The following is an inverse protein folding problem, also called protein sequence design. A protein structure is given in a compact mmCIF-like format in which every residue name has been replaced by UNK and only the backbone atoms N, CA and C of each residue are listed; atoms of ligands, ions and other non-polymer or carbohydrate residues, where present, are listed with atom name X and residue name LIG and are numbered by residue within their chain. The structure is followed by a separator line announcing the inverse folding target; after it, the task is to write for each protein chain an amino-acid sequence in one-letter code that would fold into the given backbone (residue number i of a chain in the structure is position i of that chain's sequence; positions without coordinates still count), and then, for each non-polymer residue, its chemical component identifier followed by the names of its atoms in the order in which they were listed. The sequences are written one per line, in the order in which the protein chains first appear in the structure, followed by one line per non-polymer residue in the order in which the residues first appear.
data_IF_238071603766
#
_entry.id   IF_238071603766
#
_cell.length_a   1.000
_cell.length_b   1.000
_cell.length_c   1.000
_cell.angle_alpha   90.00
_cell.angle_beta   90.00
_cell.angle_gamma   90.00
#
_symmetry.space_group_name_H-M   'P 1'
#
loop_
_entity.id
_entity.type
_entity.pdbx_description
1 polymer ?
#
# COMPACT_ATOMS: atom_id res chain seq x y z
N UNK A 1 -57.89 27.42 8.72
CA UNK A 1 -57.99 28.22 10.08
C UNK A 1 -56.84 27.95 11.07
N UNK A 2 -55.59 28.52 10.96
CA UNK A 2 -55.08 29.12 11.89
C UNK A 2 -54.11 29.13 13.44
N UNK A 3 -53.42 28.88 12.77
CA UNK A 3 -52.26 29.29 14.63
C UNK A 3 -52.04 28.00 15.19
N UNK A 4 -50.65 27.72 16.00
CA UNK A 4 -49.84 28.12 15.97
C UNK A 4 -48.45 27.03 16.78
N UNK A 5 -47.53 27.53 16.03
CA UNK A 5 -45.86 26.99 16.54
C UNK A 5 -45.89 27.26 17.98
N UNK A 6 -45.53 26.45 18.86
CA UNK A 6 -44.60 26.26 19.76
C UNK A 6 -43.39 25.53 19.91
N UNK A 7 -42.12 26.20 19.59
CA UNK A 7 -40.56 26.27 19.64
C UNK A 7 -40.53 25.55 21.28
N UNK A 8 -40.50 23.92 21.81
CA UNK A 8 -39.35 24.04 22.94
C UNK A 8 -37.76 23.30 22.81
N UNK A 9 -37.23 25.01 23.11
CA UNK A 9 -35.90 25.49 22.86
C UNK A 9 -34.84 24.12 23.98
N UNK A 10 -34.33 22.90 24.16
CA UNK A 10 -33.57 22.49 25.32
C UNK A 10 -32.13 22.75 24.58
N UNK A 11 -31.50 24.09 24.60
CA UNK A 11 -30.32 23.94 24.58
C UNK A 11 -29.66 23.65 25.99
N UNK A 12 -29.35 22.63 25.58
CA UNK A 12 -27.91 22.44 27.50
C UNK A 12 -26.47 22.24 26.37
N UNK A 13 -26.43 23.36 26.14
CA UNK A 13 -24.61 23.95 26.04
C UNK A 13 -23.73 22.77 26.86
N UNK A 14 -23.16 21.76 26.49
CA UNK A 14 -22.00 21.12 26.96
C UNK A 14 -20.85 21.34 26.29
N UNK A 15 -20.00 22.57 26.85
CA UNK A 15 -18.71 23.38 25.97
C UNK A 15 -17.70 21.77 25.86
N UNK A 16 -17.33 22.13 24.93
CA UNK A 16 -15.33 21.85 25.70
C UNK A 16 -14.99 20.46 25.65
N UNK A 17 -15.21 19.71 24.04
CA UNK A 17 -13.69 18.78 23.51
C UNK A 17 -12.96 19.98 22.78
N UNK A 18 -11.62 20.48 22.14
CA UNK A 18 -11.33 21.14 20.99
C UNK A 18 -10.93 20.16 19.84
N UNK A 19 -12.05 20.10 19.45
CA UNK A 19 -12.31 19.00 18.40
C UNK A 19 -11.22 19.97 16.87
N UNK A 20 -9.95 20.12 16.78
CA UNK A 20 -9.29 20.13 15.81
C UNK A 20 -10.03 19.34 14.46
N UNK A 21 -10.84 20.54 13.38
CA UNK A 21 -11.29 20.10 12.43
C UNK A 21 -10.61 19.03 11.46
N UNK A 22 -11.37 17.78 11.57
CA UNK A 22 -10.53 16.93 10.58
C UNK A 22 -11.13 17.03 9.24
N UNK A 23 -10.75 18.62 8.89
CA UNK A 23 -11.44 18.49 7.35
C UNK A 23 -11.32 17.05 6.40
N UNK A 24 -12.93 16.12 7.18
CA UNK A 24 -13.36 15.38 5.99
C UNK A 24 -13.11 15.71 4.59
N UNK A 25 -12.33 15.31 3.80
CA UNK A 25 -12.42 15.58 2.38
C UNK A 25 -13.86 15.04 1.87
N UNK A 26 -14.56 15.95 2.00
CA UNK A 26 -16.32 15.56 0.87
C UNK A 26 -15.60 14.78 -0.26
N UNK A 27 -16.66 13.52 -0.29
CA UNK A 27 -16.21 12.89 -1.68
C UNK A 27 -16.73 13.80 -2.48
N UNK A 28 -17.37 14.87 -2.98
CA UNK A 28 -17.57 15.99 -3.87
C UNK A 28 -16.24 16.50 -4.02
N UNK A 29 -15.73 16.93 -3.49
CA UNK A 29 -14.26 17.44 -3.83
C UNK A 29 -12.83 16.58 -4.45
N UNK A 30 -13.31 14.69 -4.39
CA UNK A 30 -12.52 14.23 -4.79
C UNK A 30 -12.68 14.11 -6.26
N UNK A 31 -14.27 14.10 -6.49
CA UNK A 31 -14.86 13.72 -7.81
C UNK A 31 -14.51 15.08 -8.66
N UNK A 32 -14.80 16.26 -7.94
CA UNK A 32 -13.90 17.16 -8.91
C UNK A 32 -12.32 17.30 -9.40
N UNK A 33 -11.63 16.27 -8.41
CA UNK A 33 -9.97 16.55 -8.86
C UNK A 33 -9.97 15.46 -10.21
N UNK A 34 -10.94 14.86 -10.52
CA UNK A 34 -11.23 13.75 -11.68
C UNK A 34 -11.32 14.25 -13.00
N UNK A 35 -12.08 15.83 -13.00
CA UNK A 35 -12.33 16.48 -14.10
C UNK A 35 -11.87 17.46 -14.63
N UNK A 36 -10.79 18.37 -14.12
CA UNK A 36 -10.28 19.71 -14.49
C UNK A 36 -8.83 19.56 -14.94
N UNK A 37 -7.76 18.70 -14.06
CA UNK A 37 -6.96 18.99 -14.90
C UNK A 37 -5.80 17.56 -15.26
N UNK A 38 -6.56 16.98 -16.63
CA UNK A 38 -5.79 15.83 -17.16
C UNK A 38 -4.84 16.52 -17.77
N UNK A 39 -3.65 17.24 -17.75
CA UNK A 39 -3.11 16.66 -18.48
C UNK A 39 -1.90 15.93 -18.61
N UNK A 40 -2.13 15.20 -19.02
CA UNK A 40 -1.20 13.65 -19.19
C UNK A 40 0.42 14.10 -19.28
N UNK A 41 1.53 13.41 -18.35
CA UNK A 41 2.66 13.25 -18.96
C UNK A 41 3.56 13.89 -18.02
N UNK A 42 3.00 14.67 -16.74
CA UNK A 42 4.52 15.25 -15.84
C UNK A 42 4.63 14.45 -14.81
N UNK A 43 5.65 13.85 -14.34
CA UNK A 43 6.06 13.47 -13.17
C UNK A 43 5.86 14.06 -11.87
N UNK A 44 4.25 13.54 -11.89
CA UNK A 44 3.97 14.08 -10.55
C UNK A 44 4.86 14.25 -9.27
N UNK A 45 5.71 15.17 -8.81
CA UNK A 45 6.04 15.06 -7.50
C UNK A 45 5.07 14.82 -6.20
N UNK A 46 5.08 13.67 -5.95
CA UNK A 46 4.12 12.65 -4.92
C UNK A 46 4.05 12.81 -3.52
N UNK A 47 4.40 14.47 -2.82
CA UNK A 47 4.03 15.04 -1.90
C UNK A 47 3.23 15.92 -2.08
N UNK A 48 3.01 16.79 -3.40
CA UNK A 48 2.14 17.31 -3.89
C UNK A 48 0.80 17.08 -4.89
N UNK A 49 0.88 15.51 -4.92
CA UNK A 49 -0.24 15.07 -6.34
C UNK A 49 -1.19 14.91 -4.85
N UNK A 50 -2.08 15.67 -5.41
CA UNK A 50 -3.64 15.94 -4.40
C UNK A 50 -4.36 14.47 -4.12
N UNK A 51 -4.37 13.46 -4.94
CA UNK A 51 -4.58 12.21 -4.95
C UNK A 51 -3.73 11.53 -3.65
N UNK A 52 -2.38 11.20 -4.33
CA UNK A 52 -1.65 10.75 -2.46
C UNK A 52 -1.77 11.73 -1.45
N UNK A 53 -2.10 13.13 -1.09
CA UNK A 53 -2.19 14.27 -0.40
C UNK A 53 -3.39 13.55 0.39
N UNK A 54 -5.00 13.69 -0.64
CA UNK A 54 -5.69 12.56 -0.06
C UNK A 54 -6.19 11.56 0.40
N UNK A 55 -4.96 10.70 -0.11
CA UNK A 55 -4.76 9.46 0.43
C UNK A 55 -3.93 9.22 1.99
N UNK A 56 -3.44 9.97 2.25
CA UNK A 56 -2.49 10.36 3.30
C UNK A 56 -3.09 11.08 4.32
N UNK A 57 -4.48 11.45 4.04
CA UNK A 57 -5.04 12.48 5.32
C UNK A 57 -6.41 11.38 5.74
N UNK A 58 -6.35 10.11 4.99
CA UNK A 58 -7.77 9.11 5.34
C UNK A 58 -7.16 8.00 6.50
N UNK A 59 -7.85 7.88 7.14
CA UNK A 59 -7.75 6.69 8.42
C UNK A 59 -7.38 5.52 7.01
N UNK A 60 -6.85 4.40 7.78
CA UNK A 60 -6.56 3.05 7.08
C UNK A 60 -7.74 2.56 6.07
N UNK A 61 -8.88 2.56 7.01
CA UNK A 61 -9.92 1.66 6.83
C UNK A 61 -10.81 2.72 5.32
N UNK A 62 -10.66 3.85 5.70
CA UNK A 62 -11.37 4.94 4.73
C UNK A 62 -10.84 4.73 3.62
N UNK A 63 -9.30 5.02 3.47
CA UNK A 63 -8.20 4.68 2.33
C UNK A 63 -8.33 2.80 1.31
N UNK A 64 -8.45 2.22 2.40
CA UNK A 64 -8.73 0.92 1.91
C UNK A 64 -10.57 0.63 0.79
N UNK A 65 -11.32 1.47 1.49
CA UNK A 65 -12.96 1.25 0.75
C UNK A 65 -12.80 2.39 -0.64
N UNK A 66 -11.92 3.78 -0.54
CA UNK A 66 -11.64 4.32 -1.33
C UNK A 66 -11.04 3.84 -2.75
N UNK A 67 -9.91 3.33 -2.08
CA UNK A 67 -8.88 2.32 -3.10
C UNK A 67 -9.42 1.29 -3.98
N UNK A 68 -10.15 0.52 -3.27
CA UNK A 68 -11.67 -0.22 -3.63
C UNK A 68 -12.21 -0.14 -4.70
N UNK A 69 -13.16 1.41 -4.59
CA UNK A 69 -14.08 1.60 -5.21
C UNK A 69 -13.16 2.95 -6.42
N UNK A 70 -12.02 2.98 -6.56
CA UNK A 70 -11.32 4.36 -7.33
C UNK A 70 -9.93 4.30 -7.17
N UNK A 71 -9.61 3.24 -6.81
CA UNK A 71 -8.07 2.87 -7.32
C UNK A 71 -7.54 2.72 -8.56
N UNK A 72 -8.37 2.58 -9.74
CA UNK A 72 -8.41 2.93 -10.67
C UNK A 72 -7.61 4.00 -11.46
N UNK A 73 -8.10 5.58 -10.72
CA UNK A 73 -7.43 6.69 -10.33
C UNK A 73 -5.77 6.31 -10.21
N UNK A 74 -5.49 5.77 -9.46
CA UNK A 74 -3.85 5.69 -9.64
C UNK A 74 -3.52 4.82 -10.40
N UNK A 75 -3.63 4.08 -11.29
CA UNK A 75 -3.07 3.66 -12.51
C UNK A 75 -3.38 4.91 -13.91
N UNK A 76 -4.76 4.98 -13.32
CA UNK A 76 -4.41 6.57 -14.56
C UNK A 76 -3.94 7.70 -15.00
N UNK A 77 -3.24 7.97 -13.68
CA UNK A 77 -2.29 9.00 -13.39
C UNK A 77 -0.92 8.69 -13.26
N UNK A 78 -0.32 7.34 -13.49
CA UNK A 78 0.62 6.93 -13.49
C UNK A 78 1.60 7.37 -12.06
N UNK A 79 0.92 6.93 -11.04
CA UNK A 79 1.43 7.31 -9.95
C UNK A 79 2.30 6.08 -9.27
N UNK A 80 2.66 5.16 -10.19
CA UNK A 80 3.51 3.73 -9.56
C UNK A 80 4.88 4.33 -9.30
N UNK A 81 5.71 5.07 -10.00
CA UNK A 81 6.67 5.59 -8.96
C UNK A 81 7.38 6.57 -8.24
N UNK A 82 5.70 6.94 -7.32
CA UNK A 82 5.58 7.02 -6.35
C UNK A 82 5.14 6.03 -5.37
N UNK A 83 4.06 4.69 -5.57
CA UNK A 83 4.06 3.91 -4.99
C UNK A 83 5.34 3.14 -4.69
N UNK A 84 6.13 2.49 -5.50
CA UNK A 84 7.46 2.23 -5.70
C UNK A 84 8.13 3.39 -4.45
N UNK A 85 8.54 4.15 -4.79
CA UNK A 85 9.47 4.87 -4.11
C UNK A 85 9.09 5.15 -2.40
N UNK A 86 7.81 5.16 -2.16
CA UNK A 86 7.79 4.99 -0.56
C UNK A 86 7.92 3.20 0.10
N UNK A 87 7.54 2.39 -0.79
CA UNK A 87 7.86 1.14 -0.49
C UNK A 87 9.48 1.35 0.01
N UNK A 88 10.22 1.99 -1.12
CA UNK A 88 11.87 1.58 -1.29
C UNK A 88 12.58 1.67 0.21
N UNK A 89 13.35 0.64 0.46
CA UNK A 89 14.10 0.68 1.27
C UNK A 89 15.36 0.12 1.44
N UNK A 90 16.20 0.71 2.31
CA UNK A 90 17.69 0.42 2.25
C UNK A 90 18.07 -0.91 2.79
N UNK A 91 18.96 -1.57 2.10
CA UNK A 91 19.45 -2.67 2.53
C UNK A 91 19.58 -2.88 3.72
N UNK A 92 20.49 -2.13 4.68
CA UNK A 92 20.48 -1.57 5.84
C UNK A 92 19.31 -1.91 6.85
N UNK A 93 18.25 -1.41 6.42
CA UNK A 93 16.84 -1.54 6.79
C UNK A 93 16.43 -3.06 6.74
N UNK A 94 16.08 -3.62 5.73
CA UNK A 94 15.92 -4.71 5.25
C UNK A 94 16.54 -6.22 6.15
N UNK A 95 18.07 -5.72 5.97
CA UNK A 95 18.65 -6.80 7.05
C UNK A 95 18.52 -6.71 8.54
N UNK A 96 18.28 -5.35 8.84
CA UNK A 96 17.60 -5.51 10.42
C UNK A 96 16.17 -6.08 10.85
N UNK A 97 15.62 -5.80 9.84
CA UNK A 97 14.08 -6.58 9.79
C UNK A 97 14.16 -7.61 9.72
N UNK A 98 14.76 -8.74 8.69
CA UNK A 98 15.25 -9.67 8.27
C UNK A 98 15.60 -10.50 9.48
N UNK A 99 16.47 -10.18 9.86
CA UNK A 99 17.37 -10.79 10.87
C UNK A 99 16.67 -10.72 12.36
N UNK A 100 15.60 -10.13 12.33
CA UNK A 100 14.85 -10.36 13.71
C UNK A 100 14.12 -11.62 13.77
N UNK A 101 13.62 -12.28 12.81
CA UNK A 101 13.02 -13.08 12.58
C UNK A 101 13.55 -14.59 12.79
N UNK A 102 13.00 -15.32 13.36
CA UNK A 102 13.89 -16.67 14.11
C UNK A 102 14.15 -17.77 12.83
N UNK A 103 13.98 -17.74 12.19
CA UNK A 103 14.35 -18.29 10.38
C UNK A 103 15.15 -17.66 9.96
N UNK A 104 15.94 -16.35 10.55
CA UNK A 104 17.34 -16.06 10.20
C UNK A 104 18.41 -15.80 10.95
N UNK A 105 18.34 -16.29 11.45
CA UNK A 105 19.32 -16.30 12.55
C UNK A 105 21.12 -17.16 12.22
N UNK A 106 21.25 -17.74 11.37
CA UNK A 106 22.39 -18.08 10.94
C UNK A 106 22.67 -17.32 9.77
N UNK A 107 21.92 -16.66 9.15
CA UNK A 107 21.86 -16.26 7.58
C UNK A 107 20.26 -15.86 7.41
N UNK A 108 20.35 -14.39 6.44
CA UNK A 108 19.04 -14.64 6.01
C UNK A 108 18.40 -15.60 4.77
N UNK A 109 17.18 -16.32 4.93
CA UNK A 109 16.96 -17.33 4.29
C UNK A 109 15.59 -16.73 3.15
N UNK A 110 16.36 -16.76 1.73
CA UNK A 110 15.57 -16.09 0.35
C UNK A 110 15.09 -16.80 -0.18
N UNK A 111 13.49 -16.77 -0.75
CA UNK A 111 12.96 -17.54 -0.83
C UNK A 111 12.46 -17.11 -2.54
N UNK A 112 12.61 -17.90 -3.65
CA UNK A 112 13.25 -17.24 -5.08
C UNK A 112 11.86 -17.70 -5.89
N UNK A 113 11.48 -16.69 -6.14
CA UNK A 113 10.27 -16.42 -6.96
C UNK A 113 10.73 -15.55 -8.78
N UNK A 114 10.44 -16.46 -9.66
CA UNK A 114 10.22 -15.30 -11.10
C UNK A 114 9.23 -14.61 -11.06
N UNK A 115 9.96 -12.91 -11.51
CA UNK A 115 9.14 -12.04 -12.11
C UNK A 115 7.95 -12.15 -13.15
N UNK A 116 8.13 -13.50 -13.98
CA UNK A 116 6.87 -13.85 -15.02
C UNK A 116 6.06 -14.64 -14.12
N UNK A 117 6.01 -15.23 -13.35
CA UNK A 117 5.83 -16.33 -12.37
C UNK A 117 4.66 -15.25 -11.84
N UNK A 118 5.06 -14.25 -11.03
CA UNK A 118 4.23 -12.96 -10.46
C UNK A 118 3.37 -12.51 -11.90
N UNK A 119 4.07 -11.79 -13.19
CA UNK A 119 3.11 -11.46 -14.48
C UNK A 119 2.03 -12.19 -14.53
N UNK A 120 2.33 -13.68 -15.41
CA UNK A 120 1.30 -14.98 -15.25
C UNK A 120 0.44 -15.33 -13.93
N UNK A 121 0.31 -15.04 -12.60
CA UNK A 121 -0.23 -15.14 -11.91
C UNK A 121 -1.48 -13.76 -11.62
N UNK A 122 -0.88 -12.81 -11.99
CA UNK A 122 -1.78 -11.57 -12.17
C UNK A 122 -2.79 -11.45 -13.18
N UNK A 123 -2.21 -11.83 -14.59
CA UNK A 123 -2.98 -12.07 -15.76
C UNK A 123 -4.25 -13.36 -15.35
N UNK A 124 -3.62 -14.33 -15.14
CA UNK A 124 -4.47 -15.35 -14.87
C UNK A 124 -5.69 -15.28 -13.34
N UNK A 125 -5.73 -14.47 -13.09
CA UNK A 125 -6.34 -14.61 -11.53
C UNK A 125 -7.02 -12.83 -11.84
N UNK A 126 -6.58 -12.28 -12.77
CA UNK A 126 -7.77 -10.86 -13.70
C UNK A 126 -7.22 -9.75 -12.88
N UNK A 127 -6.40 -9.96 -11.65
CA UNK A 127 -6.08 -8.93 -10.42
C UNK A 127 -6.01 -7.29 -11.21
N UNK A 128 -6.62 -6.45 -11.20
CA UNK A 128 -7.09 -5.31 -11.46
C UNK A 128 -6.19 -4.35 -10.01
N UNK A 129 -6.17 -3.07 -10.40
CA UNK A 129 -5.54 -2.03 -9.90
C UNK A 129 -6.37 -1.99 -8.53
N UNK A 130 -5.52 -2.17 -7.08
CA UNK A 130 -6.66 -2.39 -6.07
C UNK A 130 -7.79 -3.49 -5.95
N UNK A 131 -8.54 -3.85 -6.75
CA UNK A 131 -9.14 -4.45 -6.42
C UNK A 131 -9.08 -6.21 -5.50
N UNK A 132 -7.58 -6.40 -5.57
CA UNK A 132 -7.23 -7.00 -4.93
C UNK A 132 -5.76 -7.66 -4.83
N UNK A 133 -5.13 -8.08 -3.42
CA UNK A 133 -4.15 -7.41 -3.17
C UNK A 133 -3.27 -9.13 -3.21
N UNK A 134 -2.06 -9.06 -3.25
CA UNK A 134 -1.11 -10.70 -3.30
C UNK A 134 -0.50 -10.89 -1.64
N UNK A 135 -0.79 -11.55 -1.63
CA UNK A 135 0.04 -13.01 -0.40
C UNK A 135 1.62 -13.51 -1.16
N UNK A 136 2.38 -13.15 -0.38
CA UNK A 136 3.46 -14.91 -0.48
C UNK A 136 3.34 -15.88 0.51
N UNK A 137 2.91 -16.72 -0.13
CA UNK A 137 2.49 -18.04 0.72
C UNK A 137 4.29 -18.52 1.30
N UNK A 138 5.01 -19.11 2.28
CA UNK A 138 6.50 -19.41 2.29
C UNK A 138 5.97 -20.90 2.80
N UNK A 139 6.48 -21.58 2.02
CA UNK A 139 6.89 -23.02 2.52
C UNK A 139 8.07 -23.33 2.66
N UNK A 140 8.37 -23.49 4.06
CA UNK A 140 9.79 -23.57 4.59
C UNK A 140 10.37 -24.67 4.47
N UNK A 141 9.62 -25.52 4.75
CA UNK A 141 9.85 -26.84 4.73
C UNK A 141 10.62 -27.92 3.46
N UNK A 142 9.50 -27.10 2.26
CA UNK A 142 10.05 -27.31 0.86
C UNK A 142 10.69 -26.59 0.38
N UNK A 143 10.96 -25.29 1.01
CA UNK A 143 12.04 -24.45 0.37
C UNK A 143 11.46 -23.65 -1.25
N UNK A 144 9.98 -23.40 -0.55
CA UNK A 144 8.95 -23.05 -1.89
C UNK A 144 8.16 -21.36 -1.83
N UNK A 145 7.80 -21.10 -2.53
CA UNK A 145 7.32 -20.00 -2.41
C UNK A 145 5.78 -19.95 -3.55
N UNK A 146 4.71 -19.48 -3.35
CA UNK A 146 4.06 -19.29 -4.04
C UNK A 146 3.26 -17.96 -3.71
N UNK A 147 2.19 -17.57 -4.87
CA UNK A 147 1.40 -16.39 -4.53
C UNK A 147 -0.09 -16.74 -4.24
N UNK A 148 -0.88 -15.80 -3.69
CA UNK A 148 -2.38 -16.10 -3.37
C UNK A 148 -2.95 -14.78 -3.25
N UNK A 149 -4.06 -14.38 -4.55
CA UNK A 149 -5.18 -13.62 -4.06
C UNK A 149 -5.39 -13.67 -2.87
N UNK A 150 -5.65 -12.08 -2.23
CA UNK A 150 -6.41 -11.88 -1.08
C UNK A 150 -6.71 -10.41 -1.26
N UNK A 151 -7.75 -10.76 -0.67
CA UNK A 151 -8.38 -8.81 0.17
C UNK A 151 -7.24 -8.55 0.91
N UNK A 152 -7.47 -7.08 1.03
CA UNK A 152 -6.83 -6.32 1.31
C UNK A 152 -6.56 -6.96 3.54
N UNK A 153 -5.43 -6.97 3.79
CA UNK A 153 -5.13 -7.07 5.13
C UNK A 153 -4.28 -6.99 5.85
N UNK A 154 -4.62 -6.74 7.32
CA UNK A 154 -3.75 -5.97 8.13
C UNK A 154 -3.01 -6.91 9.29
N UNK A 155 -3.43 -8.14 8.95
CA UNK A 155 -2.79 -9.45 10.14
C UNK A 155 -1.75 -9.78 9.50
N UNK A 156 -2.12 -10.06 7.49
CA UNK A 156 -1.00 -10.73 7.34
C UNK A 156 -0.14 -9.59 5.83
N UNK A 157 0.69 -9.71 5.08
CA UNK A 157 1.56 -9.02 4.54
C UNK A 157 1.04 -9.13 2.88
N UNK A 158 -0.13 -7.92 2.71
CA UNK A 158 -0.62 -7.47 1.27
C UNK A 158 0.03 -6.66 0.28
N UNK A 159 0.85 -6.94 -0.76
CA UNK A 159 0.78 -6.40 -2.02
C UNK A 159 0.12 -5.97 -2.44
N UNK A 160 0.02 -4.67 -3.34
CA UNK A 160 -0.57 -3.82 -4.55
C UNK A 160 -0.34 -4.13 -5.76
N UNK A 161 -1.12 -4.13 -6.67
CA UNK A 161 -0.21 -4.54 -7.93
C UNK A 161 0.26 -3.03 -8.57
N UNK A 162 -0.27 -2.02 -8.52
CA UNK A 162 0.16 -0.52 -8.27
C UNK A 162 2.11 -0.46 -7.39
N UNK A 163 2.20 -1.48 -6.53
CA UNK A 163 4.02 -1.38 -6.51
C UNK A 163 4.28 -2.69 -7.14
N UNK A 164 3.88 -3.44 -7.73
CA UNK A 164 4.83 -4.16 -8.66
C UNK A 164 5.13 -3.61 -9.96
N UNK A 165 3.99 -2.96 -10.50
CA UNK A 165 4.38 -1.91 -11.78
C UNK A 165 4.73 -1.00 -11.67
N UNK A 166 5.42 -0.34 -10.66
CA UNK A 166 5.96 0.78 -10.12
C UNK A 166 7.52 0.42 -10.08
N UNK A 167 7.77 -0.96 -9.66
CA UNK A 167 9.38 -1.33 -9.31
C UNK A 167 9.50 -1.77 -10.70
N UNK A 168 8.87 -2.19 -11.77
CA UNK A 168 8.86 -2.48 -13.68
C UNK A 168 9.43 -1.51 -14.16
N UNK A 169 8.51 -0.35 -13.73
CA UNK A 169 8.65 1.09 -14.65
C UNK A 169 9.80 1.74 -14.06
N UNK A 170 10.42 1.74 -12.81
CA UNK A 170 11.56 2.42 -12.12
C UNK A 170 12.70 2.00 -12.53
N UNK A 171 13.02 0.07 -12.48
CA UNK A 171 13.95 -0.78 -12.64
C UNK A 171 14.18 -1.57 -13.83
N UNK A 172 12.83 -1.36 -14.54
CA UNK A 172 12.93 -1.92 -16.47
C UNK A 172 12.86 -3.54 -15.95
N UNK A 173 14.00 -4.29 -16.42
CA UNK A 173 13.35 -5.62 -16.91
C UNK A 173 13.74 -6.11 -15.64
N UNK A 174 12.78 -6.97 -14.88
CA UNK A 174 13.39 -7.60 -13.65
C UNK A 174 13.26 -9.39 -13.97
N UNK A 175 14.25 -9.54 -12.87
CA UNK A 175 13.92 -11.38 -13.12
C UNK A 175 13.85 -12.15 -11.72
N UNK A 176 14.07 -11.52 -11.30
CA UNK A 176 13.59 -12.60 -9.99
C UNK A 176 12.97 -12.17 -8.34
N UNK A 177 11.91 -12.27 -8.34
CA UNK A 177 11.98 -11.65 -6.60
C UNK A 177 12.41 -12.24 -5.56
N UNK A 178 12.72 -11.72 -4.65
CA UNK A 178 13.63 -12.45 -3.47
C UNK A 178 12.84 -11.95 -2.44
N UNK A 179 12.07 -13.08 -1.66
CA UNK A 179 10.97 -13.00 -0.21
C UNK A 179 11.62 -13.78 0.77
N UNK A 180 11.32 -13.11 2.12
CA UNK A 180 11.78 -13.38 3.61
C UNK A 180 11.13 -13.09 4.42
N UNK A 181 10.71 -13.87 5.53
CA UNK A 181 10.23 -12.92 6.62
C UNK A 181 10.61 -12.71 7.46
N UNK A 182 9.77 -11.30 7.75
CA UNK A 182 10.70 -9.92 8.79
C UNK A 182 9.99 -10.20 10.10
N UNK A 183 10.63 -9.19 11.17
CA UNK A 183 9.07 -9.03 12.37
C UNK A 183 9.74 -7.51 12.43
N UNK A 184 8.59 -7.15 12.42
CA UNK A 184 8.40 -5.39 12.34
C UNK A 184 7.68 -5.31 13.01
N UNK A 185 7.82 -3.81 13.79
CA UNK A 185 7.23 -2.92 15.28
C UNK A 185 8.53 -3.24 16.02
N UNK A 186 7.73 -2.58 17.59
CA UNK A 186 8.65 -2.60 18.57
C UNK A 186 9.08 -3.24 19.47
N UNK A 187 10.04 -3.75 20.57
CA UNK A 187 10.11 -4.74 21.20
C UNK A 187 8.94 -5.84 21.71
N UNK A 188 7.44 -4.46 21.89
CA UNK A 188 6.44 -5.34 23.12
C UNK A 188 5.26 -5.31 22.07
N UNK A 189 5.22 -4.98 20.41
CA UNK A 189 4.55 -5.30 19.76
C UNK A 189 4.79 -5.70 18.53
N UNK A 190 5.40 -6.71 18.03
CA UNK A 190 6.02 -7.73 16.74
C UNK A 190 4.44 -7.89 15.90
N UNK A 191 4.86 -8.14 15.02
CA UNK A 191 4.02 -8.36 14.27
C UNK A 191 4.98 -9.10 12.74
N UNK A 192 4.53 -10.57 12.41
CA UNK A 192 5.39 -11.22 11.38
C UNK A 192 5.01 -10.86 10.02
N UNK A 193 5.75 -10.74 9.16
CA UNK A 193 5.95 -9.84 7.89
C UNK A 193 7.16 -10.32 7.14
N UNK A 194 6.39 -10.29 5.82
CA UNK A 194 6.93 -10.56 4.64
C UNK A 194 7.92 -9.04 4.12
N UNK A 195 9.08 -9.53 3.63
CA UNK A 195 9.46 -8.32 3.03
C UNK A 195 10.34 -9.07 1.34
N UNK A 196 10.84 -8.12 0.58
CA UNK A 196 11.29 -8.79 -0.89
C UNK A 196 12.45 -7.85 -1.02
N UNK A 197 13.45 -8.69 -1.95
CA UNK A 197 14.10 -7.55 -2.65
C UNK A 197 13.93 -8.25 -4.38
N UNK A 198 14.13 -7.57 -5.68
CA UNK A 198 14.43 -7.43 -6.90
C UNK A 198 15.65 -7.57 -7.05
N UNK A 199 16.17 -8.74 -8.04
CA UNK A 199 17.11 -8.42 -9.27
C UNK A 199 16.69 -8.15 -10.47
N UNK A 200 17.60 -7.01 -10.94
CA UNK A 200 16.96 -6.58 -12.27
C UNK A 200 18.14 -7.57 -13.12
N UNK A 201 17.83 -7.03 -14.53
CA UNK A 201 18.79 -8.03 -15.53
C UNK A 201 20.15 -7.48 -15.46
N UNK A 202 20.86 -6.45 -14.84
CA UNK A 202 21.82 -5.93 -14.80
C UNK A 202 22.29 -6.70 -13.06
N UNK A 203 21.78 -7.02 -12.49
CA UNK A 203 22.04 -7.83 -11.18
C UNK A 203 21.97 -6.93 -10.38
N UNK A 204 21.64 -5.83 -10.35
CA UNK A 204 21.57 -4.77 -9.13
C UNK A 204 20.34 -5.85 -8.12
N UNK A 205 20.39 -5.72 -6.60
CA UNK A 205 19.09 -5.77 -5.95
C UNK A 205 18.66 -4.24 -5.47
N UNK A 206 17.44 -4.50 -5.51
CA UNK A 206 16.17 -3.14 -4.99
C UNK A 206 15.55 -3.90 -4.22
N UNK A 207 15.80 -3.16 -2.58
CA UNK A 207 14.49 -3.64 -1.55
C UNK A 207 13.75 -3.38 -1.17
N UNK A 208 12.29 -4.00 -0.53
CA UNK A 208 11.17 -2.83 -0.47
C UNK A 208 10.49 -3.80 0.75
N UNK A 209 10.10 -2.93 1.09
CA UNK A 209 9.25 -3.10 2.84
C UNK A 209 7.67 -3.31 2.96
N UNK A 210 7.40 -3.64 3.85
CA UNK A 210 5.80 -4.03 4.41
C UNK A 210 4.68 -3.25 3.38
N UNK A 211 4.08 -3.49 2.49
CA UNK A 211 3.11 -3.19 1.71
C UNK A 211 2.13 -3.79 2.72
N UNK A 212 1.60 -3.47 3.37
CA UNK A 212 -0.10 -3.50 3.65
C UNK A 212 -0.59 -2.35 3.62
N UNK A 213 -0.42 -1.45 2.26
CA UNK A 213 -0.71 -0.34 1.33
C UNK A 213 -2.03 -0.07 0.92
N UNK A 214 -3.00 0.73 1.99
CA UNK A 214 -3.82 1.45 1.08
C UNK A 214 -3.19 2.92 0.60
N UNK A 215 -2.57 3.10 -0.01
CA UNK A 215 -1.37 4.19 -0.25
C UNK A 215 -0.97 5.41 0.58
N UNK A 216 -0.58 4.74 1.68
CA UNK A 216 0.86 5.04 2.76
C UNK A 216 0.68 6.02 3.93
N UNK A 217 0.74 4.64 5.31
CA UNK A 217 0.70 4.64 6.47
C UNK A 217 1.58 5.78 6.59
N UNK A 218 1.06 7.09 7.42
CA UNK A 218 2.05 7.83 8.62
C UNK A 218 2.85 6.54 9.45
N UNK A 219 4.20 6.38 9.19
CA UNK A 219 4.75 6.04 10.53
C UNK A 219 5.46 6.95 11.90
#
# INVERSE_FOLDING_TARGET
MKKTVLFLILSLVMMGCNDKKKETVSEDKIQKIQRKDIVAGAPTDCENNPIMKSLRSMSHSEREKWLNKYGEAICMYDLYSCIENIHFIHDTVFRRLARQHSRNTTGIKLYELPWKDLESFIKKEGIKCYDAYIAFDIDAENNKVSLRKTPFSTTEATYSIPLFEGIKKVHGNIQTIYVTDAVVGKKVISKERIIFKVKDASGNFFHYDISDDPAIMNM
#
